data_IF_196705933718
#
_entry.id   IF_196705933718
#
_cell.length_a   1.000
_cell.length_b   1.000
_cell.length_c   1.000
_cell.angle_alpha   90.00
_cell.angle_beta   90.00
_cell.angle_gamma   90.00
#
_symmetry.space_group_name_H-M   'P 1'
#
loop_
_entity.id
_entity.type
_entity.pdbx_description
1 polymer ?
#
# COMPACT_ATOMS: atom_id res chain seq x y z
N UNK A 1 41.32 -37.98 -15.27
CA UNK A 1 39.76 -37.98 -15.51
C UNK A 1 39.09 -38.23 -14.38
N UNK A 2 39.59 -38.91 -13.06
CA UNK A 2 39.25 -39.20 -11.62
C UNK A 2 38.83 -38.34 -10.60
N UNK A 3 39.34 -36.90 -10.68
CA UNK A 3 39.68 -35.96 -9.80
C UNK A 3 38.80 -34.96 -10.23
N UNK A 4 38.06 -34.92 -11.42
CA UNK A 4 37.17 -33.90 -11.88
C UNK A 4 35.57 -33.78 -11.68
N UNK A 5 35.14 -35.26 -11.32
CA UNK A 5 34.18 -35.38 -10.98
C UNK A 5 33.48 -35.27 -9.66
N UNK A 6 34.24 -36.16 -9.05
CA UNK A 6 34.31 -35.64 -7.24
C UNK A 6 34.17 -34.36 -6.67
N UNK A 7 34.28 -33.54 -6.76
CA UNK A 7 34.34 -32.19 -6.69
C UNK A 7 33.00 -31.51 -7.15
N UNK A 8 32.32 -31.70 -8.29
CA UNK A 8 31.34 -31.40 -8.99
C UNK A 8 30.34 -31.80 -8.19
N UNK A 9 30.11 -33.31 -7.72
CA UNK A 9 28.83 -34.01 -6.84
C UNK A 9 29.03 -33.52 -5.57
N UNK A 10 30.11 -33.47 -5.13
CA UNK A 10 30.64 -32.58 -3.45
C UNK A 10 29.84 -30.60 -3.62
N UNK A 11 29.80 -29.92 -4.31
CA UNK A 11 29.53 -29.02 -4.31
C UNK A 11 28.08 -28.56 -4.58
N UNK A 12 27.17 -29.85 -5.46
CA UNK A 12 25.78 -29.59 -5.96
C UNK A 12 25.66 -30.22 -4.60
N UNK A 13 26.05 -30.94 -3.75
CA UNK A 13 25.00 -31.71 -2.46
C UNK A 13 25.56 -30.47 -1.37
N UNK A 14 26.80 -29.91 -1.22
CA UNK A 14 26.65 -28.83 -0.36
C UNK A 14 25.20 -27.82 -0.48
N UNK A 15 25.24 -27.20 -1.44
CA UNK A 15 23.83 -26.31 -1.64
C UNK A 15 23.24 -26.64 -1.77
N UNK A 16 22.67 -28.05 -1.78
CA UNK A 16 21.18 -28.85 -2.11
C UNK A 16 21.47 -28.90 -0.14
N UNK A 17 22.18 -29.43 0.64
CA UNK A 17 22.61 -29.71 2.20
C UNK A 17 22.30 -27.96 2.68
N UNK A 18 22.48 -26.96 2.02
CA UNK A 18 22.42 -25.35 2.55
C UNK A 18 21.13 -24.89 2.20
N UNK A 19 20.57 -25.48 0.85
CA UNK A 19 19.05 -25.40 0.77
C UNK A 19 18.26 -26.03 1.82
N UNK A 20 18.21 -27.58 2.06
CA UNK A 20 17.36 -27.15 2.72
C UNK A 20 17.67 -27.41 4.70
N UNK A 21 18.94 -26.56 4.93
CA UNK A 21 19.37 -26.22 6.17
C UNK A 21 19.19 -24.84 6.16
N UNK A 22 18.81 -23.99 5.54
CA UNK A 22 18.18 -22.98 5.13
C UNK A 22 16.95 -22.78 6.15
N UNK A 23 16.87 -22.71 7.24
CA UNK A 23 15.75 -22.34 8.11
C UNK A 23 15.10 -21.68 7.15
N UNK A 24 13.64 -21.42 6.92
CA UNK A 24 12.99 -20.23 6.17
C UNK A 24 12.83 -19.60 7.45
N UNK A 25 13.67 -18.83 7.05
CA UNK A 25 13.41 -17.25 7.80
C UNK A 25 12.23 -16.54 7.09
N UNK A 26 11.10 -17.20 7.70
CA UNK A 26 10.08 -16.66 7.75
C UNK A 26 9.82 -15.64 8.79
N UNK A 27 10.67 -14.11 8.19
CA UNK A 27 10.28 -12.71 8.90
C UNK A 27 9.25 -13.25 9.98
N UNK A 28 9.85 -13.37 11.04
CA UNK A 28 8.83 -13.63 12.30
C UNK A 28 9.15 -11.53 12.21
N UNK A 29 7.41 -11.56 11.99
CA UNK A 29 7.10 -10.33 12.32
C UNK A 29 6.84 -9.77 13.70
N UNK A 30 8.21 -9.68 14.14
CA UNK A 30 8.32 -8.93 16.04
C UNK A 30 7.58 -7.59 16.06
N UNK A 31 6.77 -7.33 16.57
CA UNK A 31 6.09 -6.16 17.22
C UNK A 31 6.66 -5.90 18.62
N UNK A 32 7.74 -4.60 18.40
CA UNK A 32 8.38 -4.18 19.28
C UNK A 32 7.10 -3.31 20.28
N UNK A 33 7.36 -3.33 21.72
CA UNK A 33 6.21 -2.53 21.82
C UNK A 33 6.96 -2.00 23.34
N UNK A 34 6.63 -0.87 23.11
CA UNK A 34 7.48 0.36 24.77
C UNK A 34 6.17 0.31 25.56
N UNK A 35 6.31 -0.12 26.69
CA UNK A 35 5.63 -0.53 28.05
C UNK A 35 5.90 0.93 29.31
N UNK A 36 5.34 1.96 29.12
CA UNK A 36 5.35 3.05 30.28
C UNK A 36 4.75 3.36 31.55
N UNK A 37 5.38 3.11 32.30
CA UNK A 37 4.46 2.78 33.52
C UNK A 37 4.26 4.17 34.63
N UNK A 38 3.96 4.11 35.17
CA UNK A 38 3.43 5.09 36.33
C UNK A 38 4.39 5.87 37.31
N UNK A 39 5.32 4.64 37.06
CA UNK A 39 6.90 5.48 37.35
C UNK A 39 8.03 5.89 36.69
N UNK A 40 7.50 6.24 35.83
CA UNK A 40 8.38 6.80 34.64
C UNK A 40 9.19 6.26 33.53
N UNK A 41 9.57 4.59 34.36
CA UNK A 41 9.83 4.02 33.32
C UNK A 41 9.56 3.17 32.27
N UNK A 42 10.37 3.31 31.09
CA UNK A 42 9.89 2.89 30.06
C UNK A 42 10.39 1.23 29.57
N UNK A 43 9.87 0.17 29.46
CA UNK A 43 10.27 -1.70 29.21
C UNK A 43 10.04 -1.22 27.61
N UNK A 44 11.27 -2.27 27.07
CA UNK A 44 11.07 -2.28 25.65
C UNK A 44 10.70 -4.06 25.54
N UNK A 45 9.70 -4.51 24.67
CA UNK A 45 9.38 -6.11 24.61
C UNK A 45 9.35 -6.00 22.94
N UNK A 46 9.52 -7.41 22.64
CA UNK A 46 9.21 -7.78 21.12
C UNK A 46 8.03 -9.37 21.31
N UNK A 47 7.04 -8.84 21.06
CA UNK A 47 6.14 -9.83 20.95
C UNK A 47 5.30 -10.16 19.38
N UNK A 48 4.95 -10.98 19.17
CA UNK A 48 4.41 -11.85 18.76
C UNK A 48 3.21 -10.75 18.01
N UNK A 49 2.52 -9.83 16.47
CA UNK A 49 1.39 -9.72 16.48
C UNK A 49 0.11 -9.59 16.96
N UNK A 50 -0.07 -11.08 17.03
CA UNK A 50 -1.18 -12.09 17.45
C UNK A 50 -1.06 -12.48 18.72
N UNK A 51 -0.22 -12.10 19.19
CA UNK A 51 -0.36 -12.46 21.11
C UNK A 51 -1.57 -11.75 21.57
N UNK A 52 -1.55 -12.06 22.57
CA UNK A 52 -2.73 -11.31 23.48
C UNK A 52 -2.53 -10.69 24.70
N UNK A 53 -3.28 -9.81 24.93
CA UNK A 53 -2.65 -8.62 26.31
C UNK A 53 -2.34 -9.40 27.55
N UNK A 54 -3.16 -10.58 27.48
CA UNK A 54 -2.90 -11.28 29.17
C UNK A 54 -1.17 -12.13 28.44
N UNK A 55 -0.85 -12.10 27.32
CA UNK A 55 0.39 -12.80 27.49
C UNK A 55 1.41 -11.74 27.74
N UNK A 56 1.09 -10.31 27.35
CA UNK A 56 2.19 -9.01 27.83
C UNK A 56 2.19 -8.91 28.99
N UNK A 57 0.80 -8.97 29.82
CA UNK A 57 1.07 -8.93 31.46
C UNK A 57 1.84 -9.72 32.06
N UNK A 58 1.87 -11.04 31.59
CA UNK A 58 2.98 -11.96 32.07
C UNK A 58 4.02 -11.75 32.09
N UNK A 59 4.70 -11.34 30.56
CA UNK A 59 5.93 -10.82 30.77
C UNK A 59 6.53 -9.46 31.18
N UNK A 60 5.62 -8.51 31.17
CA UNK A 60 5.88 -7.48 32.11
C UNK A 60 5.93 -7.42 33.54
N UNK A 61 4.88 -7.87 34.15
CA UNK A 61 4.28 -7.68 35.49
C UNK A 61 5.54 -8.28 36.22
N UNK A 62 6.24 -9.20 36.24
CA UNK A 62 7.66 -9.77 37.22
C UNK A 62 8.81 -8.94 36.88
N UNK A 63 8.91 -7.88 35.72
CA UNK A 63 9.76 -7.12 35.62
C UNK A 63 9.86 -5.66 36.52
N UNK A 64 8.29 -5.61 36.93
CA UNK A 64 7.70 -4.47 37.85
C UNK A 64 7.32 -5.34 39.61
N UNK A 65 7.80 -6.41 39.47
CA UNK A 65 7.57 -6.95 40.96
C UNK A 65 5.82 -6.80 41.32
N UNK A 66 5.11 -7.24 39.78
CA UNK A 66 3.52 -7.02 40.16
C UNK A 66 3.03 -8.72 39.88
N UNK A 67 1.86 -8.97 40.02
CA UNK A 67 1.13 -9.92 39.60
C UNK A 67 0.22 -9.67 38.54
N UNK A 68 0.22 -10.25 37.10
CA UNK A 68 -0.49 -10.38 35.96
C UNK A 68 -1.33 -9.76 36.22
N UNK A 69 -2.65 -10.22 37.14
CA UNK A 69 -3.61 -9.79 37.38
C UNK A 69 -3.75 -8.34 38.03
N UNK A 70 -3.00 -7.25 38.92
CA UNK A 70 -2.61 -6.81 39.53
C UNK A 70 -2.78 -5.46 37.66
N UNK A 71 -1.86 -5.64 37.22
CA UNK A 71 -1.74 -5.35 35.95
C UNK A 71 -2.43 -4.57 35.31
N UNK A 72 -3.10 -3.34 35.05
CA UNK A 72 -3.78 -2.91 34.00
C UNK A 72 -2.98 -2.24 32.83
N UNK A 73 -3.71 -2.82 31.83
CA UNK A 73 -3.01 -2.19 30.27
C UNK A 73 -3.63 -0.93 29.41
N UNK A 74 -3.64 -0.06 29.43
CA UNK A 74 -4.19 1.26 29.10
C UNK A 74 -4.04 2.03 27.61
N UNK A 75 -4.46 1.87 26.32
CA UNK A 75 -4.32 1.95 25.01
C UNK A 75 -4.97 2.95 24.43
N UNK A 76 -4.42 4.28 24.16
CA UNK A 76 -5.35 5.29 23.57
C UNK A 76 -6.34 5.79 24.23
N UNK A 77 -6.47 5.65 25.51
CA UNK A 77 -7.16 6.44 26.51
C UNK A 77 -8.10 4.98 27.22
N UNK A 78 -8.25 3.71 26.76
CA UNK A 78 -9.10 2.53 27.07
C UNK A 78 -8.14 1.53 27.72
N UNK A 79 -8.55 0.95 28.70
CA UNK A 79 -8.46 0.05 29.20
C UNK A 79 -8.34 -1.54 28.59
N UNK A 80 -7.79 -2.11 28.11
CA UNK A 80 -7.49 -3.57 27.17
C UNK A 80 -7.90 -4.50 28.16
N UNK A 81 -8.60 -5.31 27.83
CA UNK A 81 -9.60 -6.55 28.34
C UNK A 81 -7.93 -8.00 28.18
N UNK A 82 -7.99 -8.81 28.66
CA UNK A 82 -7.13 -9.70 28.91
C UNK A 82 -7.08 -10.42 27.65
N UNK A 83 -8.34 -10.52 26.63
CA UNK A 83 -8.62 -11.21 25.13
C UNK A 83 -8.33 -10.54 24.54
N UNK A 84 -8.02 -9.24 24.47
CA UNK A 84 -7.68 -8.37 23.17
C UNK A 84 -6.69 -8.71 22.71
N UNK A 85 -6.38 -9.27 21.26
CA UNK A 85 -5.24 -9.66 20.77
C UNK A 85 -4.47 -7.92 19.71
N UNK A 86 -3.13 -7.73 19.99
CA UNK A 86 -2.60 -6.39 19.84
C UNK A 86 -2.83 -6.19 18.56
N UNK A 87 -2.79 -7.43 17.30
CA UNK A 87 -2.72 -6.68 15.87
C UNK A 87 -4.05 -7.11 15.17
N UNK A 88 -5.42 -6.96 16.22
CA UNK A 88 -7.04 -7.15 15.46
C UNK A 88 -7.35 -6.54 14.54
N UNK A 89 -6.64 -5.12 15.25
CA UNK A 89 -7.21 -4.02 14.01
C UNK A 89 -6.48 -2.94 13.19
N UNK A 90 -5.66 -3.60 13.12
CA UNK A 90 -4.68 -2.86 11.77
C UNK A 90 -4.90 -3.72 10.64
N UNK A 91 -5.95 -3.21 10.16
CA UNK A 91 -6.01 -4.25 8.60
C UNK A 91 -5.00 -2.91 7.64
N UNK A 92 -4.11 -3.46 7.36
CA UNK A 92 -3.40 -2.90 5.95
C UNK A 92 -3.47 -3.33 4.79
N UNK A 93 -3.53 -3.02 3.74
CA UNK A 93 -3.39 -3.23 2.27
C UNK A 93 -2.14 -3.79 2.13
N UNK A 94 -2.47 -5.33 1.36
CA UNK A 94 -0.79 -5.10 1.12
C UNK A 94 -0.58 -4.89 -0.21
N UNK A 95 0.81 -4.86 -0.54
CA UNK A 95 1.48 -3.67 -1.68
C UNK A 95 1.97 -5.09 -2.16
N UNK A 96 1.51 -6.21 -3.26
CA UNK A 96 2.33 -7.28 -3.72
C UNK A 96 3.39 -6.96 -4.38
N UNK A 97 2.98 -5.60 -5.25
CA UNK A 97 4.08 -5.65 -6.29
C UNK A 97 5.42 -5.05 -5.62
N UNK A 98 5.49 -4.56 -4.41
CA UNK A 98 6.61 -3.78 -3.83
C UNK A 98 7.23 -5.22 -3.30
N UNK A 99 8.47 -5.62 -3.25
CA UNK A 99 9.37 -6.81 -3.10
C UNK A 99 10.87 -6.72 -2.78
N UNK A 100 11.47 -7.12 -1.62
CA UNK A 100 12.93 -7.66 -1.93
C UNK A 100 13.57 -7.68 -3.20
N UNK A 101 14.92 -6.86 -3.57
CA UNK A 101 15.61 -7.08 -4.25
C UNK A 101 16.84 -7.96 -3.93
N UNK A 102 16.24 -9.69 -3.90
CA UNK A 102 17.29 -10.82 -3.56
C UNK A 102 18.38 -10.72 -4.66
N UNK A 103 18.40 -10.36 -5.92
CA UNK A 103 18.97 -10.97 -6.56
C UNK A 103 19.66 -9.50 -7.50
N UNK A 104 19.81 -7.84 -6.36
CA UNK A 104 20.56 -6.96 -6.90
C UNK A 104 20.13 -6.43 -8.19
N UNK A 105 19.02 -6.59 -8.61
CA UNK A 105 18.80 -6.33 -10.33
C UNK A 105 18.15 -4.64 -10.14
N UNK A 106 19.19 -4.32 -10.99
CA UNK A 106 19.17 -2.95 -11.52
C UNK A 106 17.81 -2.25 -11.89
N UNK A 107 17.33 -1.29 -11.38
CA UNK A 107 16.15 0.19 -11.50
C UNK A 107 16.35 0.03 -13.24
N UNK A 108 15.45 0.24 -13.90
CA UNK A 108 15.34 0.18 -15.22
C UNK A 108 15.21 1.88 -15.56
N UNK A 109 15.07 2.43 -14.73
CA UNK A 109 15.23 4.07 -15.09
C UNK A 109 16.32 4.61 -14.10
N UNK A 110 17.02 4.25 -13.02
CA UNK A 110 18.03 4.86 -12.38
C UNK A 110 19.41 4.19 -12.91
N UNK A 111 18.94 2.61 -13.03
CA UNK A 111 20.08 1.49 -13.09
C UNK A 111 21.19 1.60 -11.64
N UNK A 112 20.40 1.91 -10.70
CA UNK A 112 20.79 1.38 -9.55
C UNK A 112 20.24 0.31 -8.86
N UNK A 113 20.77 -0.50 -7.58
CA UNK A 113 20.41 -2.07 -7.52
C UNK A 113 19.74 -1.48 -5.87
N UNK A 114 18.54 -0.76 -5.39
CA UNK A 114 18.34 -0.69 -4.07
C UNK A 114 17.34 -2.53 -3.24
N UNK A 115 17.70 -2.23 -2.57
CA UNK A 115 17.10 -3.22 -1.18
C UNK A 115 15.35 -3.87 -1.39
N UNK A 116 14.99 -2.46 -2.04
CA UNK A 116 13.50 -2.91 -2.09
C UNK A 116 13.00 -2.11 -3.50
N UNK A 117 11.89 -2.78 -4.20
CA UNK A 117 12.07 -2.68 -5.39
C UNK A 117 10.31 -2.57 -6.14
N UNK A 118 9.52 -1.89 -7.37
CA UNK A 118 8.25 -2.24 -7.46
C UNK A 118 8.30 -3.29 -8.59
N UNK A 119 7.55 -4.12 -8.95
CA UNK A 119 7.83 -4.96 -10.05
C UNK A 119 6.57 -4.79 -11.12
N UNK A 120 6.23 -4.45 -11.84
CA UNK A 120 5.38 -4.29 -12.96
C UNK A 120 4.83 -5.23 -13.03
N UNK A 121 3.30 -5.68 -13.28
CA UNK A 121 2.65 -7.13 -13.68
C UNK A 121 2.95 -7.08 -14.74
N UNK A 122 4.15 -7.17 -15.64
CA UNK A 122 4.18 -7.49 -17.03
C UNK A 122 5.17 -8.89 -17.71
N UNK A 123 4.91 -9.94 -18.58
CA UNK A 123 5.67 -10.62 -18.78
C UNK A 123 6.87 -10.73 -18.73
N UNK A 124 7.54 -9.33 -18.73
CA UNK A 124 9.07 -9.41 -18.82
C UNK A 124 9.38 -8.74 -17.16
N UNK A 125 8.59 -8.96 -16.05
CA UNK A 125 9.06 -8.57 -14.90
C UNK A 125 10.12 -7.42 -14.54
N UNK A 126 9.35 -6.31 -15.58
CA UNK A 126 10.27 -5.19 -15.19
C UNK A 126 9.88 -4.40 -14.07
N UNK A 127 11.12 -3.79 -13.95
CA UNK A 127 11.04 -3.43 -12.29
C UNK A 127 11.97 -1.84 -12.00
N UNK A 128 11.25 -1.37 -10.96
CA UNK A 128 11.35 -0.09 -10.32
C UNK A 128 12.05 0.14 -9.37
N UNK A 129 12.80 1.39 -8.78
CA UNK A 129 13.22 1.27 -7.51
C UNK A 129 11.98 2.00 -7.36
N UNK A 130 11.81 2.62 -5.82
CA UNK A 130 10.40 2.93 -5.35
C UNK A 130 10.43 4.63 -5.85
N UNK A 131 11.65 5.74 -5.61
CA UNK A 131 11.68 6.62 -6.02
C UNK A 131 11.16 6.65 -7.56
N UNK A 132 12.05 5.96 -8.29
CA UNK A 132 11.71 6.23 -9.95
C UNK A 132 10.36 5.56 -9.89
N UNK A 133 9.78 4.63 -9.31
CA UNK A 133 8.10 4.34 -9.22
C UNK A 133 7.04 5.60 -8.84
N UNK A 134 7.53 6.47 -8.31
CA UNK A 134 6.94 7.33 -7.44
C UNK A 134 7.07 8.47 -8.33
N UNK A 135 8.41 8.98 -9.39
CA UNK A 135 8.39 10.04 -10.05
C UNK A 135 7.46 9.13 -11.46
N UNK A 136 7.79 8.43 -11.51
CA UNK A 136 6.84 7.81 -12.78
C UNK A 136 5.08 7.98 -12.79
N UNK A 137 4.85 7.99 -11.55
CA UNK A 137 3.24 8.23 -11.03
C UNK A 137 3.01 9.81 -11.02
N UNK A 138 4.16 10.56 -10.74
CA UNK A 138 3.58 12.34 -10.53
C UNK A 138 3.82 12.83 -11.58
N UNK A 139 4.58 12.06 -13.11
CA UNK A 139 4.45 12.53 -14.41
C UNK A 139 3.16 12.58 -14.99
N UNK A 140 2.75 11.24 -14.53
CA UNK A 140 1.45 10.87 -15.15
C UNK A 140 0.48 11.00 -14.56
N UNK A 141 0.59 11.44 -13.30
CA UNK A 141 -0.57 12.16 -12.56
C UNK A 141 -1.05 13.31 -13.38
N UNK A 142 0.42 14.10 -13.09
CA UNK A 142 0.11 15.43 -13.83
C UNK A 142 -0.24 15.95 -15.23
N UNK A 143 0.17 14.82 -16.13
CA UNK A 143 0.04 14.52 -17.48
C UNK A 143 -1.43 14.32 -17.80
N UNK A 144 -2.51 14.13 -16.96
CA UNK A 144 -3.48 13.13 -16.93
C UNK A 144 -3.94 12.11 -17.16
N UNK A 145 -2.43 11.19 -17.91
CA UNK A 145 -2.29 10.09 -18.33
C UNK A 145 -2.35 8.49 -17.73
N UNK A 146 -2.85 8.64 -16.51
CA UNK A 146 -3.81 7.52 -15.88
C UNK A 146 -4.43 6.94 -16.64
N UNK A 147 -5.29 5.70 -16.87
CA UNK A 147 -6.03 4.95 -17.64
C UNK A 147 -7.26 4.42 -16.73
N UNK A 148 -8.04 5.32 -17.13
CA UNK A 148 -9.81 4.66 -16.16
C UNK A 148 -9.82 3.23 -17.13
N UNK A 149 -9.27 2.36 -16.56
CA UNK A 149 -9.59 0.80 -16.21
C UNK A 149 -11.40 0.41 -15.52
N UNK A 150 -12.26 -0.19 -16.50
CA UNK A 150 -12.97 -0.51 -16.05
C UNK A 150 -13.20 -1.25 -14.81
N UNK A 151 -12.42 -2.28 -14.53
CA UNK A 151 -12.40 -3.29 -13.56
C UNK A 151 -11.42 -2.82 -11.98
N UNK A 152 -9.93 -2.00 -12.62
CA UNK A 152 -9.24 -1.84 -11.88
C UNK A 152 -9.17 0.00 -11.33
N UNK A 153 -10.33 0.44 -12.02
CA UNK A 153 -10.08 1.90 -11.68
C UNK A 153 -9.51 2.89 -12.24
N UNK A 154 -8.90 4.06 -11.98
CA UNK A 154 -7.96 4.87 -12.66
C UNK A 154 -6.40 4.24 -11.72
N UNK A 155 -5.88 3.63 -13.55
CA UNK A 155 -4.69 2.87 -12.92
C UNK A 155 -3.43 3.47 -14.01
N UNK A 156 -2.18 2.80 -13.61
CA UNK A 156 -1.21 2.81 -14.59
C UNK A 156 -0.42 1.49 -15.16
N UNK A 157 -0.16 1.01 -16.31
CA UNK A 157 0.72 0.30 -17.06
C UNK A 157 2.28 0.31 -16.52
N UNK A 158 2.92 -0.74 -17.04
CA UNK A 158 4.60 -0.81 -17.47
C UNK A 158 4.92 0.89 -17.82
N UNK A 159 6.18 1.38 -18.09
CA UNK A 159 6.70 2.45 -18.12
C UNK A 159 6.98 1.71 -19.65
N UNK A 160 7.41 0.70 -20.01
CA UNK A 160 7.66 0.21 -21.12
C UNK A 160 6.60 -0.07 -21.99
N UNK A 161 5.43 0.15 -21.79
CA UNK A 161 4.06 -0.22 -22.49
C UNK A 161 3.79 -1.62 -22.62
N UNK A 162 4.00 -2.40 -21.96
CA UNK A 162 3.70 -4.07 -21.98
C UNK A 162 2.17 -4.06 -22.19
N UNK A 163 2.00 -5.12 -22.39
CA UNK A 163 0.41 -5.43 -23.09
C UNK A 163 -0.47 -5.96 -21.47
N UNK A 164 -1.25 -5.85 -21.09
CA UNK A 164 -1.87 -6.38 -19.63
C UNK A 164 -1.44 -6.08 -18.38
N UNK A 165 -0.09 -4.99 -18.31
CA UNK A 165 0.27 -4.30 -17.22
C UNK A 165 -0.15 -3.54 -16.43
N UNK A 166 -1.36 -3.82 -16.06
CA UNK A 166 -2.02 -2.74 -15.28
C UNK A 166 -1.83 -2.92 -13.95
N UNK A 167 -1.23 -2.12 -12.96
CA UNK A 167 -1.26 -2.22 -11.32
C UNK A 167 -2.87 -2.76 -11.04
N UNK A 168 -3.52 -3.43 -10.34
CA UNK A 168 -4.98 -3.58 -9.67
C UNK A 168 -5.13 -3.11 -8.66
N UNK A 169 -3.67 -3.24 -8.06
CA UNK A 169 -4.44 -2.57 -6.38
C UNK A 169 -4.01 -1.47 -6.53
N UNK A 170 -5.18 -0.28 -6.48
CA UNK A 170 -4.64 0.99 -6.20
C UNK A 170 -3.83 1.74 -5.34
N UNK A 171 -4.13 0.99 -4.16
CA UNK A 171 -3.25 1.30 -3.13
C UNK A 171 -1.78 1.43 -2.99
N UNK A 172 -1.05 0.44 -4.49
CA UNK A 172 -0.09 0.88 -4.62
C UNK A 172 0.31 2.59 -4.62
N UNK A 173 -0.34 3.20 -5.44
CA UNK A 173 -0.75 4.85 -5.70
C UNK A 173 -0.36 5.51 -4.20
N UNK A 174 -0.61 5.13 -2.74
CA UNK A 174 -0.24 5.84 -1.74
C UNK A 174 1.27 5.59 -1.41
N UNK A 175 1.85 5.36 -2.49
CA UNK A 175 3.87 5.75 -2.35
C UNK A 175 3.43 7.65 -2.75
N UNK A 176 2.37 8.08 -3.36
CA UNK A 176 2.44 9.11 -3.71
C UNK A 176 2.55 9.86 -2.29
N UNK A 177 2.79 11.36 -2.07
CA UNK A 177 2.38 11.90 -1.02
C UNK A 177 0.77 12.29 -0.60
N UNK A 178 0.66 12.59 0.28
CA UNK A 178 -0.95 13.08 0.53
C UNK A 178 -1.96 13.75 -0.06
N UNK A 179 -0.94 14.98 -0.69
CA UNK A 179 -1.20 16.43 -2.02
C UNK A 179 -1.89 15.06 -2.65
N UNK A 180 -0.84 14.70 -3.33
CA UNK A 180 -0.71 13.85 -4.79
C UNK A 180 -1.32 12.50 -4.95
N UNK A 181 -1.71 12.28 -3.55
CA UNK A 181 -2.48 10.96 -3.29
C UNK A 181 -4.20 11.85 -3.79
N UNK A 182 -4.76 12.53 -3.17
CA UNK A 182 -5.78 13.44 -2.96
C UNK A 182 -6.09 13.35 -4.69
N UNK A 183 -5.33 14.22 -5.06
CA UNK A 183 -5.03 15.02 -6.41
C UNK A 183 -5.50 13.72 -7.37
N UNK A 184 -4.67 12.26 -7.36
CA UNK A 184 -5.21 11.19 -7.90
C UNK A 184 -6.85 10.83 -7.60
N UNK A 185 -7.37 10.46 -6.70
CA UNK A 185 -8.71 10.38 -6.16
C UNK A 185 -9.78 11.26 -6.81
N UNK A 186 -9.24 12.57 -6.99
CA UNK A 186 -10.23 13.74 -8.00
C UNK A 186 -10.22 13.38 -9.36
N UNK A 187 -8.68 12.90 -9.59
CA UNK A 187 -8.55 13.21 -11.23
C UNK A 187 -9.57 11.56 -11.37
N UNK A 188 -9.39 10.56 -10.58
CA UNK A 188 -10.23 9.28 -10.68
C UNK A 188 -11.86 10.17 -11.05
N UNK A 189 -12.44 10.42 -9.73
CA UNK A 189 -13.44 10.97 -10.00
C UNK A 189 -14.25 11.36 -11.05
N UNK A 190 -13.50 12.74 -11.68
CA UNK A 190 -13.67 13.61 -12.54
C UNK A 190 -13.51 12.69 -14.44
N UNK A 191 -12.64 11.77 -14.23
CA UNK A 191 -12.09 10.88 -15.76
C UNK A 191 -13.70 10.04 -15.64
N UNK A 192 -13.87 9.14 -14.71
CA UNK A 192 -15.12 8.11 -14.28
C UNK A 192 -16.30 8.92 -14.85
N UNK A 193 -16.69 10.49 -13.91
CA UNK A 193 -17.63 11.30 -14.63
C UNK A 193 -17.86 11.46 -15.80
N UNK A 194 -16.67 11.82 -16.67
CA UNK A 194 -17.04 12.45 -17.79
C UNK A 194 -16.96 10.58 -18.91
N UNK A 195 -16.39 9.79 -19.10
CA UNK A 195 -16.13 8.61 -19.49
C UNK A 195 -18.45 7.79 -19.36
N UNK A 196 -18.90 8.03 -18.45
CA UNK A 196 -20.10 8.24 -17.52
C UNK A 196 -21.52 8.37 -18.74
N UNK A 197 -20.33 9.88 -19.84
CA UNK A 197 -21.69 10.92 -20.45
C UNK A 197 -21.93 12.04 -18.77
N UNK A 198 -21.46 11.93 -18.31
CA UNK A 198 -21.56 12.93 -17.16
C UNK A 198 -20.57 14.42 -17.39
N UNK A 199 -20.86 15.15 -16.64
CA UNK A 199 -20.61 17.01 -16.76
C UNK A 199 -20.05 17.25 -15.31
N UNK A 200 -18.58 17.96 -15.82
CA UNK A 200 -18.44 18.46 -14.32
C UNK A 200 -18.68 20.13 -13.88
N UNK A 201 -18.90 20.81 -12.68
CA UNK A 201 -19.76 21.82 -12.48
C UNK A 201 -17.82 22.31 -12.84
N UNK A 202 -18.42 23.71 -13.61
CA UNK A 202 -17.41 24.88 -14.37
C UNK A 202 -16.75 25.82 -13.17
N UNK A 203 -17.41 25.68 -12.12
CA UNK A 203 -16.88 26.64 -10.73
C UNK A 203 -16.01 26.33 -10.65
N UNK A 204 -14.98 27.30 -10.26
CA UNK A 204 -13.50 27.51 -10.38
C UNK A 204 -13.21 26.83 -8.77
N UNK A 205 -12.65 25.42 -8.68
CA UNK A 205 -12.52 25.38 -6.73
C UNK A 205 -13.72 24.00 -6.78
N UNK A 206 -15.23 24.14 -7.34
CA UNK A 206 -15.87 23.26 -7.17
C UNK A 206 -15.48 21.51 -8.02
N UNK A 207 -15.63 21.22 -9.12
CA UNK A 207 -15.34 20.39 -9.61
C UNK A 207 -16.47 18.93 -9.72
N UNK A 208 -17.47 19.38 -8.70
CA UNK A 208 -18.66 18.43 -8.59
C UNK A 208 -18.88 17.59 -10.19
N UNK A 209 -19.35 16.09 -9.77
CA UNK A 209 -19.49 15.37 -10.98
C UNK A 209 -20.50 15.67 -10.87
N UNK A 210 -21.23 15.98 -11.64
CA UNK A 210 -22.85 15.58 -12.23
C UNK A 210 -23.59 14.35 -12.94
N UNK A 211 -24.21 13.24 -12.48
CA UNK A 211 -24.73 11.99 -13.40
C UNK A 211 -25.63 12.30 -13.88
N UNK A 212 -26.91 12.30 -15.06
CA UNK A 212 -28.33 12.51 -15.13
C UNK A 212 -28.26 11.67 -16.46
N UNK A 213 -29.86 11.93 -16.80
CA UNK A 213 -30.49 11.17 -18.21
C UNK A 213 -29.86 12.27 -19.35
N UNK A 214 -30.07 11.98 -20.48
CA UNK A 214 -29.45 12.73 -21.38
C UNK A 214 -29.97 13.95 -21.80
N UNK A 215 -31.68 14.29 -21.55
CA UNK A 215 -32.15 15.37 -21.32
C UNK A 215 -31.70 16.17 -20.49
N UNK A 216 -31.19 15.78 -19.23
CA UNK A 216 -30.44 16.90 -18.33
C UNK A 216 -29.55 17.15 -18.43
N UNK A 217 -28.67 16.45 -18.72
CA UNK A 217 -27.11 16.87 -19.23
C UNK A 217 -26.92 17.53 -20.80
N UNK A 218 -27.41 17.73 -21.59
CA UNK A 218 -27.46 18.60 -22.21
C UNK A 218 -28.86 20.07 -21.97
N UNK A 219 -29.40 20.36 -21.11
CA UNK A 219 -29.73 20.99 -20.54
C UNK A 219 -28.36 22.23 -19.46
N UNK A 220 -27.55 21.44 -18.94
CA UNK A 220 -26.86 21.79 -18.29
C UNK A 220 -25.77 22.32 -19.30
N UNK A 221 -25.30 21.60 -20.22
CA UNK A 221 -24.16 21.74 -21.07
C UNK A 221 -24.67 23.22 -21.72
N UNK A 222 -26.08 23.80 -22.22
CA UNK A 222 -26.33 24.81 -22.72
C UNK A 222 -26.39 25.79 -21.92
N UNK A 223 -26.53 26.26 -20.38
CA UNK A 223 -26.23 26.65 -19.67
C UNK A 223 -25.30 27.90 -19.29
N UNK A 224 -25.53 28.78 -19.33
CA UNK A 224 -24.32 30.12 -18.64
C UNK A 224 -24.34 30.24 -17.55
N UNK A 225 -22.57 29.93 -17.32
CA UNK A 225 -22.36 29.94 -15.80
C UNK A 225 -22.71 30.28 -14.93
N UNK A 226 -24.07 31.67 -14.86
CA UNK A 226 -24.32 32.44 -13.71
C UNK A 226 -25.70 31.27 -13.49
N UNK A 227 -26.44 30.62 -14.47
CA UNK A 227 -27.30 30.36 -13.94
C UNK A 227 -27.62 28.55 -13.90
N UNK A 228 -26.21 27.86 -13.56
CA UNK A 228 -26.36 26.47 -13.25
C UNK A 228 -26.75 25.94 -12.02
N UNK A 229 -26.76 26.78 -10.83
CA UNK A 229 -27.07 26.70 -9.56
C UNK A 229 -28.54 26.54 -9.68
N UNK A 230 -29.48 26.94 -10.19
CA UNK A 230 -30.73 27.25 -10.27
C UNK A 230 -31.53 26.06 -10.92
N UNK A 231 -30.93 25.18 -11.98
CA UNK A 231 -31.22 23.92 -12.43
C UNK A 231 -31.01 22.90 -11.73
N UNK A 232 -29.51 23.13 -11.27
CA UNK A 232 -29.16 21.91 -10.76
C UNK A 232 -30.23 21.76 -8.84
N UNK A 233 -30.51 23.17 -8.28
CA UNK A 233 -31.35 23.26 -6.99
C UNK A 233 -32.78 22.50 -7.38
N UNK A 234 -33.20 22.79 -8.12
CA UNK A 234 -35.20 21.98 -9.09
C UNK A 234 -34.55 20.36 -8.73
N UNK A 235 -33.36 19.84 -8.37
CA UNK A 235 -33.32 18.40 -8.75
C UNK A 235 -33.57 17.33 -7.53
N UNK A 236 -34.89 18.26 -6.36
CA UNK A 236 -35.42 17.08 -5.82
C UNK A 236 -36.63 16.24 -5.96
#
# INVERSE_FOLDING_TARGET
MLRFLTSFFGNLFQIMLHLLTSKKNIIQNLLSIYVKTIGGSTLCIDVDPKCKVSYIKKLVAPQLGLEPNEMKVIFAGKELGDDIVIGENDQAVPLDLIRPNLKQVPCLACLEAPEIMFTFPCQNDHIACLYCFKQYCMSKLTERQFWQHPEYGYTLICPNGCADSFIKEIHHFRLLDDVNYERYHRFATEEFVLQAGGILCPQPGCGMGILGNYETMSKLQNTNRTRWWMHAHDMH
#
